data_IF_899456372814
#
_entry.id   IF_899456372814
#
_cell.length_a   1.000
_cell.length_b   1.000
_cell.length_c   1.000
_cell.angle_alpha   90.00
_cell.angle_beta   90.00
_cell.angle_gamma   90.00
#
_symmetry.space_group_name_H-M   'P 1'
#
loop_
_entity.id
_entity.type
_entity.pdbx_description
1 polymer ?
#
# COMPACT_ATOMS: atom_id res chain seq x y z
N UNK A 1 -3.32 19.65 47.80
CA UNK A 1 -3.60 18.71 46.28
C UNK A 1 -3.32 18.97 44.53
N UNK A 2 -1.95 19.56 44.04
CA UNK A 2 -1.53 19.69 43.11
C UNK A 2 -1.71 18.49 41.95
N UNK A 3 -2.49 19.41 40.96
CA UNK A 3 -3.15 18.61 40.12
C UNK A 3 -1.87 18.71 38.90
N UNK A 4 -1.21 17.61 38.48
CA UNK A 4 0.03 17.68 37.49
C UNK A 4 -1.39 17.93 36.02
N UNK A 5 -0.97 18.31 35.48
CA UNK A 5 -2.13 18.46 34.00
C UNK A 5 -0.62 16.83 32.85
N UNK A 6 -1.74 16.29 32.33
CA UNK A 6 -1.55 15.12 31.62
C UNK A 6 -0.42 15.63 31.11
N UNK A 7 0.78 15.09 29.76
CA UNK A 7 1.71 15.12 29.22
C UNK A 7 0.63 14.97 27.85
N UNK A 8 1.04 15.64 26.94
CA UNK A 8 0.52 15.24 25.56
C UNK A 8 1.03 14.15 24.78
N UNK A 9 0.54 13.03 24.43
CA UNK A 9 0.68 12.06 23.80
C UNK A 9 1.88 12.68 22.83
N UNK A 10 3.48 11.76 22.83
CA UNK A 10 4.56 11.78 22.31
C UNK A 10 4.92 11.26 21.16
N UNK A 11 5.46 12.16 19.99
CA UNK A 11 6.80 11.20 18.83
C UNK A 11 5.68 10.22 18.20
N UNK A 12 5.41 10.44 16.68
CA UNK A 12 5.49 9.46 15.53
C UNK A 12 6.77 8.26 15.75
N UNK A 13 6.23 7.74 16.23
CA UNK A 13 7.29 6.55 16.52
C UNK A 13 7.32 5.88 15.40
N UNK A 14 8.95 5.68 14.77
CA UNK A 14 8.81 5.24 13.38
C UNK A 14 8.39 3.43 13.39
N UNK A 15 8.01 3.05 12.52
CA UNK A 15 8.18 1.33 12.58
C UNK A 15 8.90 0.99 13.10
N UNK A 16 9.22 -0.03 13.90
CA UNK A 16 9.79 -1.47 14.37
C UNK A 16 9.75 -2.77 14.05
N UNK A 17 9.10 -2.46 13.22
CA UNK A 17 8.95 -4.34 12.56
C UNK A 17 8.36 -4.05 11.13
N UNK A 18 8.91 -5.06 10.77
CA UNK A 18 8.94 -5.35 9.45
C UNK A 18 7.08 -5.12 8.80
N UNK A 19 6.47 -5.79 9.65
CA UNK A 19 4.55 -5.83 9.62
C UNK A 19 4.38 -4.00 9.41
N UNK A 20 4.79 -3.49 10.67
CA UNK A 20 4.25 -2.28 10.88
C UNK A 20 4.76 -1.35 9.05
N UNK A 21 6.03 -1.67 8.84
CA UNK A 21 6.67 -0.92 7.69
C UNK A 21 5.99 -1.28 6.63
N UNK A 22 5.31 -2.43 6.57
CA UNK A 22 4.19 -3.14 5.26
C UNK A 22 2.55 -2.17 5.30
N UNK A 23 2.09 -2.02 6.78
CA UNK A 23 1.39 -1.36 7.06
C UNK A 23 1.17 -0.28 6.54
N UNK A 24 2.40 0.67 7.29
CA UNK A 24 2.79 2.19 6.79
C UNK A 24 2.83 2.68 5.06
N UNK A 25 3.17 1.73 4.13
CA UNK A 25 3.15 1.55 2.98
C UNK A 25 2.54 0.93 2.23
N UNK A 26 1.15 -0.05 3.10
CA UNK A 26 -0.13 0.15 2.30
C UNK A 26 -0.99 1.41 2.35
N UNK A 27 -1.54 2.29 3.41
CA UNK A 27 -1.55 3.28 3.42
C UNK A 27 -1.16 4.57 3.11
N UNK A 28 0.23 4.31 2.88
CA UNK A 28 0.93 5.35 1.56
C UNK A 28 0.65 4.75 -0.33
N UNK A 29 0.52 3.50 -0.25
CA UNK A 29 -0.27 3.39 -1.63
C UNK A 29 -1.41 3.54 -1.80
N UNK A 30 -2.37 3.49 -1.11
CA UNK A 30 -3.85 4.08 -0.83
C UNK A 30 -3.89 5.63 -0.98
N UNK A 31 -3.38 5.76 -0.78
CA UNK A 31 -3.22 7.93 -0.55
C UNK A 31 -2.23 7.84 -1.89
N UNK A 32 -1.54 7.45 -2.49
CA UNK A 32 -1.08 7.74 -3.89
C UNK A 32 -1.95 7.43 -4.54
N UNK A 33 -2.67 5.90 -4.66
CA UNK A 33 -4.11 5.75 -5.80
C UNK A 33 -5.09 6.86 -5.41
N UNK A 34 -5.71 7.31 -4.33
CA UNK A 34 -6.33 8.24 -3.97
C UNK A 34 -6.07 9.44 -4.79
N UNK A 35 -4.40 10.03 -4.71
CA UNK A 35 -4.82 11.17 -5.71
C UNK A 35 -4.35 10.85 -7.13
N UNK A 36 -4.01 9.83 -7.19
CA UNK A 36 -4.39 8.92 -9.32
C UNK A 36 -5.56 9.65 -9.61
N UNK A 37 -6.48 8.71 -8.39
CA UNK A 37 -7.99 9.01 -9.40
C UNK A 37 -8.49 10.11 -9.34
N UNK A 38 -8.13 10.87 -8.26
CA UNK A 38 -8.67 12.57 -8.18
C UNK A 38 -7.94 13.49 -9.07
N UNK A 39 -6.78 13.33 -9.31
CA UNK A 39 -5.85 14.03 -10.69
C UNK A 39 -6.27 13.22 -11.85
N UNK A 40 -7.00 12.28 -12.36
CA UNK A 40 -7.27 11.40 -13.32
C UNK A 40 -8.95 12.06 -14.03
N UNK A 41 -9.34 12.89 -12.56
CA UNK A 41 -11.02 13.32 -13.09
C UNK A 41 -11.15 14.98 -13.13
N UNK A 42 -9.84 15.36 -13.16
CA UNK A 42 -9.54 16.65 -13.85
C UNK A 42 -10.96 17.86 -13.79
N UNK A 43 -11.75 18.18 -12.81
CA UNK A 43 -12.61 19.46 -12.93
C UNK A 43 -14.18 18.93 -13.23
N UNK A 44 -14.55 17.44 -13.12
CA UNK A 44 -15.52 17.27 -12.86
C UNK A 44 -15.88 16.82 -11.60
N UNK A 45 -17.58 16.85 -11.40
CA UNK A 45 -17.70 16.73 -9.88
C UNK A 45 -18.22 15.58 -9.45
N UNK A 46 -17.42 14.36 -10.20
CA UNK A 46 -17.37 13.42 -9.62
C UNK A 46 -16.49 12.71 -8.74
N UNK A 47 -17.80 12.72 -7.85
CA UNK A 47 -17.22 12.29 -6.28
C UNK A 47 -17.18 10.79 -6.43
N UNK A 48 -15.98 10.39 -5.51
CA UNK A 48 -15.87 8.98 -5.22
C UNK A 48 -17.62 7.80 -5.32
N UNK A 49 -17.87 7.04 -5.76
CA UNK A 49 -18.93 6.18 -5.93
C UNK A 49 -19.00 5.77 -4.32
N UNK A 50 -19.84 5.33 -3.60
CA UNK A 50 -20.15 4.92 -2.03
C UNK A 50 -19.22 4.12 -1.85
N UNK A 51 -19.08 3.14 -3.29
CA UNK A 51 -18.26 1.95 -2.86
C UNK A 51 -16.61 2.27 -2.81
N UNK A 52 -16.37 3.05 -3.85
CA UNK A 52 -14.97 3.86 -3.75
C UNK A 52 -14.38 4.96 -2.54
N UNK A 53 -15.65 4.97 -1.83
CA UNK A 53 -15.61 5.96 -0.74
C UNK A 53 -15.53 4.88 0.25
N UNK A 54 -16.36 3.68 0.81
CA UNK A 54 -15.67 2.50 1.50
C UNK A 54 -14.15 2.06 1.94
N UNK A 55 -14.26 1.88 0.17
CA UNK A 55 -12.67 1.16 0.38
C UNK A 55 -11.56 1.58 0.44
N UNK A 56 -11.62 3.64 -0.34
CA UNK A 56 -10.13 3.71 -0.08
C UNK A 56 -10.17 4.84 0.89
N UNK A 57 -11.37 5.23 1.85
CA UNK A 57 -11.00 6.94 2.55
C UNK A 57 -12.55 5.97 3.76
N UNK A 58 -13.31 5.43 3.33
CA UNK A 58 -14.05 4.72 4.80
C UNK A 58 -13.89 3.35 5.13
N UNK A 59 -15.00 2.83 5.85
CA UNK A 59 -14.86 1.48 6.50
C UNK A 59 -13.89 0.24 6.46
N UNK A 60 -13.79 0.28 4.70
CA UNK A 60 -13.34 -0.65 4.49
C UNK A 60 -11.71 -0.41 4.06
N UNK A 61 -11.76 0.47 4.24
CA UNK A 61 -9.88 0.87 3.89
C UNK A 61 -8.75 0.27 4.43
N UNK A 62 -9.49 -0.31 5.82
CA UNK A 62 -8.15 -1.06 6.96
C UNK A 62 -8.34 -2.43 6.54
N UNK A 63 -9.58 -3.02 5.76
CA UNK A 63 -9.23 -4.05 4.87
C UNK A 63 -8.51 -4.32 3.48
N UNK A 64 -8.71 -3.22 3.29
CA UNK A 64 -7.28 -3.17 1.51
C UNK A 64 -6.15 -2.79 2.18
N UNK A 65 -5.94 -2.03 3.33
CA UNK A 65 -4.79 -1.22 3.80
C UNK A 65 -3.93 -2.69 4.21
N UNK A 66 -4.69 -3.62 4.81
CA UNK A 66 -4.05 -5.00 5.52
C UNK A 66 -3.53 -6.24 4.75
N UNK A 67 -4.69 -6.54 3.20
CA UNK A 67 -4.34 -7.06 2.59
C UNK A 67 -3.16 -6.84 1.37
N UNK A 68 -2.86 -5.76 1.25
CA UNK A 68 -2.03 -5.06 0.63
C UNK A 68 -0.51 -5.15 2.16
N UNK A 69 -0.87 -4.99 2.81
CA UNK A 69 0.34 -5.50 3.70
C UNK A 69 0.72 -6.48 3.79
N UNK A 70 -0.24 -7.46 3.80
CA UNK A 70 0.00 -9.07 3.67
C UNK A 70 0.89 -9.42 2.43
N UNK A 71 0.36 -8.74 1.41
CA UNK A 71 1.17 -9.03 0.44
C UNK A 71 2.70 -8.92 0.08
N UNK A 72 3.10 -7.58 0.54
CA UNK A 72 3.99 -7.16 0.64
C UNK A 72 4.57 -8.00 2.16
N UNK A 73 4.43 -8.00 2.81
CA UNK A 73 4.96 -8.84 4.37
C UNK A 73 5.14 -10.35 3.34
N UNK A 74 4.49 -10.95 2.60
CA UNK A 74 5.00 -12.22 2.19
C UNK A 74 6.05 -12.40 0.78
N UNK A 75 5.63 -11.06 -0.24
CA UNK A 75 7.34 -11.58 -0.72
C UNK A 75 8.24 -10.85 0.01
N UNK A 76 8.78 -10.10 1.01
CA UNK A 76 9.67 -9.50 1.55
C UNK A 76 10.08 -11.09 2.90
N UNK A 77 9.29 -11.78 3.10
CA UNK A 77 9.66 -12.76 3.31
C UNK A 77 10.34 -14.18 2.83
N UNK A 78 9.54 -14.02 1.82
CA UNK A 78 10.20 -15.33 0.27
C UNK A 78 11.03 -15.31 -0.48
N UNK A 79 11.20 -13.44 -0.24
CA UNK A 79 12.87 -12.86 -1.04
C UNK A 79 13.83 -13.04 0.25
N UNK A 80 13.70 -13.46 1.27
CA UNK A 80 14.71 -13.17 2.61
C UNK A 80 14.74 -12.32 2.69
N UNK A 81 14.43 -10.45 2.24
CA UNK A 81 14.86 -9.62 2.58
C UNK A 81 15.18 -9.37 3.70
N UNK A 82 16.26 -8.48 4.31
CA UNK A 82 16.33 -8.03 5.73
C UNK A 82 15.75 -6.76 5.85
N UNK A 83 15.48 -6.41 6.97
CA UNK A 83 14.55 -4.73 7.34
C UNK A 83 14.90 -3.44 6.30
N UNK A 84 16.57 -3.43 6.36
CA UNK A 84 17.07 -2.76 5.24
C UNK A 84 16.88 -2.73 3.73
N UNK A 85 16.62 -4.27 3.21
CA UNK A 85 16.10 -4.46 2.02
C UNK A 85 14.83 -4.39 1.44
N UNK A 86 14.28 -4.39 3.06
CA UNK A 86 12.39 -3.99 2.62
C UNK A 86 12.11 -3.40 1.70
N UNK A 87 12.70 -2.53 1.43
CA UNK A 87 12.56 -1.24 0.16
C UNK A 87 12.79 -1.91 -1.21
N UNK A 88 13.75 -3.42 -1.39
CA UNK A 88 13.22 -3.55 -3.32
C UNK A 88 12.29 -4.77 -2.84
N UNK A 89 11.35 -4.80 -2.18
CA UNK A 89 10.00 -5.64 -2.48
C UNK A 89 9.67 -5.30 -3.80
N UNK A 90 8.97 -6.21 -4.34
CA UNK A 90 8.41 -5.61 -6.02
C UNK A 90 6.75 -5.40 -5.97
N UNK A 91 6.88 -4.31 -6.20
CA UNK A 91 5.38 -4.01 -6.76
C UNK A 91 4.73 -4.60 -8.00
N UNK A 92 5.71 -4.85 -8.74
CA UNK A 92 5.08 -5.48 -10.01
C UNK A 92 6.19 -6.12 -10.85
N UNK A 93 6.46 -7.55 -10.89
CA UNK A 93 7.38 -7.95 -11.50
C UNK A 93 7.28 -8.61 -13.06
N UNK A 94 8.27 -9.04 -13.63
CA UNK A 94 7.93 -10.14 -14.50
C UNK A 94 7.47 -11.89 -13.67
N UNK A 95 6.53 -12.33 -14.63
CA UNK A 95 6.25 -13.86 -14.25
C UNK A 95 5.18 -13.47 -13.29
N UNK A 96 4.82 -12.35 -12.78
CA UNK A 96 3.84 -12.32 -11.47
C UNK A 96 4.34 -12.32 -10.59
N UNK A 97 5.91 -12.41 -9.77
CA UNK A 97 6.40 -12.40 -9.29
C UNK A 97 6.91 -11.36 -7.74
N UNK A 98 5.93 -9.87 -8.33
CA UNK A 98 5.84 -8.92 -7.32
C UNK A 98 4.26 -9.06 -6.42
N UNK A 99 3.99 -8.23 -5.65
CA UNK A 99 2.85 -8.10 -5.35
C UNK A 99 1.64 -7.92 -5.81
N UNK A 100 1.88 -7.56 -7.04
CA UNK A 100 0.23 -7.52 -7.88
C UNK A 100 0.11 -9.31 -7.85
N UNK A 101 0.77 -10.01 -8.27
CA UNK A 101 1.05 -11.79 -8.33
C UNK A 101 0.82 -12.11 -7.26
N UNK A 102 0.95 -11.81 -6.34
CA UNK A 102 0.56 -12.29 -4.66
C UNK A 102 -1.02 -11.75 -4.62
N UNK A 103 -1.41 -10.71 -5.10
CA UNK A 103 -3.23 -10.41 -4.76
C UNK A 103 -3.91 -11.31 -5.70
N UNK A 104 -3.64 -11.60 -6.83
CA UNK A 104 -4.26 -12.06 -7.92
C UNK A 104 -3.95 -13.93 -7.49
N UNK A 105 -3.10 -14.38 -6.79
CA UNK A 105 -3.00 -15.96 -7.09
C UNK A 105 -2.85 -16.62 -5.68
N UNK A 106 -2.49 -15.95 -4.32
CA UNK A 106 -2.25 -16.06 -3.39
C UNK A 106 -2.80 -14.94 -1.90
N UNK A 107 -3.51 -14.23 -2.69
CA UNK A 107 -4.15 -12.89 -1.44
C UNK A 107 -4.35 -14.19 0.09
N UNK A 108 -5.36 -15.03 0.20
CA UNK A 108 -5.45 -15.39 1.17
C UNK A 108 -4.56 -15.88 1.82
N UNK A 109 -3.52 -16.78 1.36
CA UNK A 109 -2.41 -17.07 1.85
C UNK A 109 -1.22 -16.03 2.30
N UNK A 110 -1.34 -15.56 1.83
CA UNK A 110 -0.82 -13.97 2.27
C UNK A 110 -0.75 -13.41 3.85
N UNK A 111 -2.58 -13.41 3.79
CA UNK A 111 -3.22 -12.78 4.89
C UNK A 111 -3.12 -13.62 5.69
N UNK A 112 -2.88 -15.41 5.63
CA UNK A 112 -3.20 -16.39 6.28
C UNK A 112 -1.42 -16.07 7.56
N UNK A 113 -0.60 -16.42 6.56
CA UNK A 113 1.06 -16.00 6.85
C UNK A 113 1.17 -14.60 7.54
N UNK A 114 0.72 -13.73 7.73
CA UNK A 114 0.87 -12.16 8.23
C UNK A 114 0.94 -12.45 9.57
N UNK A 115 1.85 -11.43 10.46
CA UNK A 115 2.42 -11.67 11.83
C UNK A 115 0.93 -11.27 12.26
N UNK A 116 0.46 -11.44 13.77
CA UNK A 116 -0.64 -10.82 14.82
C UNK A 116 -0.11 -10.33 15.56
N UNK A 117 -0.26 -9.07 15.08
CA UNK A 117 0.00 -8.12 16.47
C UNK A 117 -1.21 -8.21 17.11
N UNK A 118 -1.07 -7.14 18.67
CA UNK A 118 -2.22 -6.93 19.51
C UNK A 118 -2.52 -5.89 19.14
N UNK A 119 -3.66 -5.24 18.98
CA UNK A 119 -4.35 -4.40 18.63
C UNK A 119 -4.19 -3.19 17.35
N UNK A 120 -3.29 -3.95 16.33
CA UNK A 120 -3.11 -3.50 14.95
C UNK A 120 -4.29 -4.52 13.95
N UNK A 121 -5.14 -4.23 13.51
CA UNK A 121 -5.89 -4.41 12.45
C UNK A 121 -6.10 -6.57 12.52
N UNK A 122 -6.20 -6.61 13.96
CA UNK A 122 -6.76 -7.80 14.13
C UNK A 122 -8.13 -8.75 13.61
N UNK A 123 -8.69 -7.46 14.03
CA UNK A 123 -10.38 -7.59 13.94
C UNK A 123 -10.59 -7.59 11.78
N UNK A 124 -9.91 -6.55 11.58
CA UNK A 124 -9.95 -6.60 9.88
C UNK A 124 -9.45 -8.07 9.53
N UNK A 125 -8.43 -8.50 10.24
CA UNK A 125 -7.81 -9.93 9.22
C UNK A 125 -8.72 -10.91 9.60
N UNK A 126 -9.27 -11.02 10.67
CA UNK A 126 -10.33 -11.81 10.83
C UNK A 126 -11.34 -12.08 10.26
N UNK A 127 -12.39 -10.84 9.98
CA UNK A 127 -13.24 -10.20 9.15
C UNK A 127 -13.11 -11.03 7.95
N UNK A 128 -11.55 -10.80 6.99
CA UNK A 128 -11.26 -10.86 5.95
C UNK A 128 -10.82 -12.34 5.91
N UNK A 129 -10.37 -12.96 6.37
CA UNK A 129 -10.12 -14.41 6.70
C UNK A 129 -11.78 -15.10 6.36
N UNK A 130 -12.33 -14.75 7.80
CA UNK A 130 -13.66 -15.33 7.53
C UNK A 130 -14.54 -15.19 6.42
N UNK A 131 -14.50 -13.98 5.57
CA UNK A 131 -15.34 -13.72 4.64
C UNK A 131 -14.99 -14.03 3.18
N UNK A 132 -13.26 -14.49 3.21
CA UNK A 132 -12.47 -15.44 2.17
C UNK A 132 -13.17 -17.19 2.06
N UNK A 133 -13.48 -17.71 3.27
CA UNK A 133 -14.14 -18.99 3.28
C UNK A 133 -14.97 -19.12 3.49
N UNK A 134 -16.03 -18.29 3.61
CA UNK A 134 -17.49 -18.15 3.74
C UNK A 134 -18.60 -18.66 2.64
N UNK A 135 -19.06 -19.28 2.86
CA UNK A 135 -20.36 -19.40 1.71
C UNK A 135 -21.69 -18.65 1.48
N UNK A 136 -21.89 -17.32 2.44
CA UNK A 136 -22.43 -16.41 2.35
C UNK A 136 -21.97 -15.87 1.24
N UNK A 137 -23.20 -15.15 0.25
CA UNK A 137 -22.85 -14.48 -0.70
C UNK A 137 -21.96 -12.75 -0.69
N UNK A 138 -22.66 -12.11 0.44
CA UNK A 138 -22.51 -10.67 0.96
C UNK A 138 -21.03 -11.17 1.74
N UNK A 139 -20.82 -12.09 2.17
CA UNK A 139 -18.96 -12.13 2.75
C UNK A 139 -17.86 -12.40 1.34
N UNK A 140 -18.42 -13.19 1.13
CA UNK A 140 -17.98 -13.40 -0.82
C UNK A 140 -17.68 -12.38 -1.82
N UNK A 141 -18.88 -11.70 -1.73
CA UNK A 141 -18.48 -10.35 -2.35
C UNK A 141 -17.48 -8.81 -1.45
N UNK A 142 -17.75 -9.48 -0.38
CA UNK A 142 -16.58 -8.25 0.73
C UNK A 142 -15.37 -8.11 -0.30
N UNK A 143 -15.34 -9.63 0.24
CA UNK A 143 -13.43 -10.47 0.27
C UNK A 143 -13.01 -10.15 -1.47
N UNK A 144 -13.86 -10.13 -2.22
CA UNK A 144 -13.51 -9.61 -3.55
C UNK A 144 -14.20 -8.38 -4.04
N UNK A 145 -14.56 -7.44 -3.56
CA UNK A 145 -13.95 -6.34 -3.36
C UNK A 145 -13.01 -5.48 -3.18
N UNK A 146 -12.50 -6.07 -1.86
CA UNK A 146 -11.26 -5.96 -1.13
C UNK A 146 -9.78 -6.55 -1.92
N UNK A 147 -10.26 -7.56 -2.79
CA UNK A 147 -8.98 -8.32 -3.02
C UNK A 147 -8.86 -7.16 -4.94
N UNK A 148 -10.27 -7.04 -5.08
CA UNK A 148 -10.06 -5.77 -5.71
C UNK A 148 -9.50 -4.84 -6.18
N UNK A 149 -10.12 -3.88 -4.96
CA UNK A 149 -9.82 -2.72 -4.56
C UNK A 149 -7.97 -2.97 -4.43
N UNK A 150 -7.05 -3.47 -3.39
CA UNK A 150 -6.01 -3.80 -3.17
C UNK A 150 -5.24 -3.86 -4.59
N UNK A 151 -5.76 -5.10 -5.11
CA UNK A 151 -4.97 -5.40 -6.78
C UNK A 151 -5.33 -3.67 -7.77
N UNK A 152 -5.95 -3.12 -7.79
CA UNK A 152 -5.84 -1.64 -8.35
C UNK A 152 -5.25 -1.04 -7.69
N UNK A 153 -4.98 -0.91 -6.50
CA UNK A 153 -4.36 0.00 -5.80
C UNK A 153 -2.78 -0.41 -6.18
N UNK A 154 -2.24 -1.54 -6.08
CA UNK A 154 -1.05 -2.02 -6.16
C UNK A 154 -0.55 -1.16 -8.04
N UNK A 155 -1.73 -2.08 -8.68
CA UNK A 155 -1.24 -1.84 -9.73
C UNK A 155 -1.53 -0.65 -10.65
N UNK A 156 -2.04 0.51 -10.33
CA UNK A 156 -2.12 1.94 -10.20
C UNK A 156 -0.84 2.37 -9.81
N UNK A 157 -0.92 2.48 -8.45
CA UNK A 157 1.38 3.27 -8.48
C UNK A 157 1.92 2.55 -9.18
N UNK A 158 2.15 0.97 -9.37
CA UNK A 158 3.05 0.67 -10.12
C UNK A 158 3.34 1.03 -11.54
N UNK A 159 2.01 0.94 -12.12
CA UNK A 159 1.75 1.95 -13.28
C UNK A 159 2.46 2.98 -13.59
N UNK A 160 2.32 4.14 -12.50
CA UNK A 160 2.51 5.43 -12.39
C UNK A 160 3.75 5.92 -12.11
N UNK A 161 4.53 5.06 -11.43
CA UNK A 161 5.81 5.40 -10.57
C UNK A 161 6.64 5.36 -11.68
N UNK A 162 7.64 6.43 -11.79
CA UNK A 162 8.66 6.80 -12.81
C UNK A 162 10.03 6.61 -12.07
N UNK A 163 9.96 7.16 -10.77
CA UNK A 163 11.34 7.09 -10.39
C UNK A 163 12.10 5.99 -10.49
N UNK A 164 13.53 5.51 -10.36
CA UNK A 164 14.63 5.08 -10.43
C UNK A 164 15.82 4.43 -8.61
N UNK A 165 14.97 4.07 -7.62
CA UNK A 165 15.84 3.67 -6.62
C UNK A 165 16.59 2.88 -7.56
N UNK A 166 18.20 2.91 -6.71
CA UNK A 166 19.73 2.51 -7.30
C UNK A 166 19.47 1.13 -6.40
N UNK A 167 19.43 0.08 -6.58
CA UNK A 167 19.60 -0.91 -5.95
C UNK A 167 19.20 -2.64 -6.52
N UNK A 168 19.16 -3.61 -6.05
CA UNK A 168 18.33 -4.85 -6.39
C UNK A 168 17.17 -4.77 -7.28
N UNK A 169 16.86 -5.60 -7.94
CA UNK A 169 15.83 -5.59 -9.20
C UNK A 169 15.42 -6.97 -9.40
N UNK A 170 14.08 -7.86 -9.83
CA UNK A 170 14.11 -8.17 -10.49
C UNK A 170 15.20 -9.07 -11.63
N UNK A 171 15.59 -10.24 -11.75
CA UNK A 171 16.69 -10.84 -12.70
C UNK A 171 16.29 -10.39 -14.40
N UNK A 172 14.85 -10.46 -14.70
CA UNK A 172 13.84 -10.43 -15.70
C UNK A 172 13.89 -8.71 -16.09
N UNK A 173 13.63 -7.81 -14.89
CA UNK A 173 13.44 -6.69 -15.09
C UNK A 173 14.25 -5.78 -16.27
N UNK A 174 13.49 -4.71 -17.18
CA UNK A 174 13.78 -4.26 -18.35
C UNK A 174 13.83 -2.60 -17.60
N UNK A 175 14.94 -2.00 -18.00
CA UNK A 175 14.65 -0.27 -17.78
C UNK A 175 13.23 0.35 -18.77
N UNK A 176 12.84 -0.04 -19.79
CA UNK A 176 11.97 0.87 -20.39
C UNK A 176 10.76 -0.03 -20.71
N UNK A 177 10.60 -1.36 -20.08
CA UNK A 177 9.25 -1.65 -20.40
C UNK A 177 8.18 -1.87 -19.94
N UNK A 178 6.91 -2.33 -20.42
CA UNK A 178 5.56 -1.66 -19.51
C UNK A 178 5.80 -2.34 -18.10
N UNK A 179 4.63 -1.64 -17.18
CA UNK A 179 4.94 -1.56 -15.86
C UNK A 179 5.49 -2.80 -15.26
N UNK A 180 5.33 -3.78 -15.42
CA UNK A 180 5.37 -4.84 -15.16
C UNK A 180 6.54 -5.82 -15.36
N UNK A 181 7.11 -5.47 -16.23
CA UNK A 181 8.29 -5.77 -16.81
C UNK A 181 9.32 -4.76 -16.15
N UNK A 182 8.91 -3.58 -15.93
CA UNK A 182 10.54 -2.17 -15.38
C UNK A 182 10.45 -3.22 -13.72
N UNK A 183 10.00 -4.38 -13.14
CA UNK A 183 10.21 -4.49 -11.98
C UNK A 183 10.07 -3.29 -10.85
N UNK A 184 9.38 -2.74 -10.58
CA UNK A 184 9.24 -1.45 -9.87
C UNK A 184 9.06 -2.00 -8.02
N UNK A 185 9.30 -1.30 -7.34
CA UNK A 185 9.61 -1.47 -6.01
C UNK A 185 9.17 -0.49 -5.32
N UNK A 186 9.05 -0.75 -3.93
CA UNK A 186 8.48 -0.06 -2.64
C UNK A 186 9.70 1.29 -3.09
N UNK A 187 11.01 0.82 -2.81
CA UNK A 187 11.86 1.91 -2.97
C UNK A 187 11.30 3.25 -3.97
N UNK A 188 11.62 2.62 -5.56
CA UNK A 188 10.92 3.24 -6.35
C UNK A 188 9.81 4.42 -5.80
N UNK A 189 8.97 3.70 -5.25
CA UNK A 189 7.62 4.53 -5.03
C UNK A 189 8.07 5.72 -3.79
N UNK A 190 8.79 5.83 -2.92
CA UNK A 190 9.09 5.81 -1.87
C UNK A 190 10.26 7.41 -2.49
N UNK A 191 11.32 6.70 -3.14
CA UNK A 191 11.72 7.55 -4.08
C UNK A 191 10.76 9.18 -4.54
N UNK A 192 9.92 8.14 -5.16
CA UNK A 192 9.08 9.43 -6.39
C UNK A 192 8.49 10.29 -5.20
N UNK A 193 7.59 9.90 -4.10
CA UNK A 193 6.81 10.57 -3.09
C UNK A 193 7.78 11.76 -2.39
N UNK A 194 9.62 11.01 -1.68
CA UNK A 194 9.63 12.29 -1.89
C UNK A 194 10.32 13.41 -2.21
N UNK A 195 10.83 13.14 -3.77
CA UNK A 195 10.92 14.07 -4.99
C UNK A 195 9.70 14.96 -5.14
N UNK A 196 8.04 14.27 -4.98
CA UNK A 196 7.04 15.01 -4.95
C UNK A 196 6.99 16.08 -3.90
N UNK A 197 7.26 15.77 -2.47
CA UNK A 197 7.04 16.49 -1.32
C UNK A 197 8.18 17.63 -1.35
N UNK A 198 9.79 17.16 -1.85
CA UNK A 198 10.40 18.11 -2.37
C UNK A 198 10.02 19.48 -3.31
N UNK A 199 9.55 19.30 -4.34
CA UNK A 199 9.27 19.78 -5.52
C UNK A 199 8.08 21.15 -4.72
N UNK A 200 6.95 20.23 -4.08
CA UNK A 200 5.70 21.08 -3.23
C UNK A 200 6.41 21.83 -2.33
N UNK A 201 7.02 21.40 -1.34
CA UNK A 201 7.63 22.68 -0.62
C UNK A 201 8.99 24.26 -1.41
N UNK A 202 9.23 23.41 -2.35
CA UNK A 202 10.25 24.42 -2.99
C UNK A 202 9.21 25.63 -4.40
N UNK A 203 8.20 24.92 -4.44
CA UNK A 203 6.75 25.16 -4.90
C UNK A 203 5.93 26.57 -4.04
N UNK A 204 5.90 26.09 -2.84
CA UNK A 204 5.29 26.89 -1.75
C UNK A 204 6.42 28.26 -1.46
N UNK A 205 7.47 27.79 -1.39
CA UNK A 205 8.82 28.70 -0.94
C UNK A 205 8.85 29.83 -2.34
N UNK A 206 8.74 29.37 -3.33
CA UNK A 206 8.60 30.52 -4.92
C UNK A 206 7.16 30.77 -5.43
N UNK A 207 6.47 29.99 -4.87
CA UNK A 207 4.89 30.81 -5.33
C UNK A 207 4.39 31.88 -4.34
N UNK A 208 4.86 32.49 -3.32
CA UNK A 208 3.98 33.45 -2.28
C UNK A 208 5.04 34.67 -3.05
N UNK A 209 4.93 34.71 -4.32
CA UNK A 209 5.56 36.35 -4.84
C UNK A 209 4.48 36.53 -5.77
N UNK A 210 3.27 36.91 -5.45
CA UNK A 210 2.43 37.89 -5.86
C UNK A 210 1.13 38.20 -5.38
#
# INVERSE_FOLDING_TARGET
>A
MLMTPAEPPTAETSPQTMWECCLVWSDLLIRLHVEVLEQSRHGQLFKFSEEETALYIGADQPLVSILIAAALHERIVLMELSFADAVFVPLAAPQEEGVTGTLRRSAYNALELSPELEGQGSASRALLRRSALSSHPDDRLLWDRVRTAALSVVDAVARSTHARHSGPRHPDARPDGPYWERGSTIGDVLLGEHQRRQLDQLAEVWGDDR
#
